data_IF_379557126729
#
_entry.id   IF_379557126729
#
_cell.length_a   1.000
_cell.length_b   1.000
_cell.length_c   1.000
_cell.angle_alpha   90.00
_cell.angle_beta   90.00
_cell.angle_gamma   90.00
#
_symmetry.space_group_name_H-M   'P 1'
#
loop_
_entity.id
_entity.type
_entity.pdbx_description
1 polymer ?
#
# COMPACT_ATOMS: atom_id res chain seq x y z
N UNK A 1 -47.10 8.68 6.62
CA UNK A 1 -46.67 7.58 7.20
C UNK A 1 -45.90 6.47 5.85
N UNK A 2 -45.13 7.15 5.25
CA UNK A 2 -44.31 5.97 4.15
C UNK A 2 -43.01 5.72 4.56
N UNK A 3 -42.51 4.25 4.40
CA UNK A 3 -41.56 3.60 4.69
C UNK A 3 -40.18 4.09 3.87
N UNK A 4 -40.48 5.03 3.52
CA UNK A 4 -39.14 5.89 2.87
C UNK A 4 -38.74 6.52 3.60
N UNK A 5 -38.88 6.99 5.11
CA UNK A 5 -38.60 7.35 5.97
C UNK A 5 -37.50 6.82 6.77
N UNK A 6 -37.93 5.54 7.16
CA UNK A 6 -36.96 4.79 7.56
C UNK A 6 -35.66 4.33 6.66
N UNK A 7 -35.47 4.71 5.50
CA UNK A 7 -34.08 4.50 4.96
C UNK A 7 -33.75 5.33 4.93
N UNK A 8 -33.50 6.82 5.16
CA UNK A 8 -33.00 8.33 5.49
C UNK A 8 -32.76 8.15 6.91
N UNK A 9 -32.70 6.84 7.67
CA UNK A 9 -32.33 7.15 9.06
C UNK A 9 -31.31 5.99 9.18
N UNK A 10 -31.23 5.29 9.05
CA UNK A 10 -30.23 4.09 8.62
C UNK A 10 -28.84 4.63 7.61
N UNK A 11 -28.84 5.79 7.10
CA UNK A 11 -27.96 6.65 6.66
C UNK A 11 -27.10 7.55 7.17
N UNK A 12 -27.56 7.76 8.47
CA UNK A 12 -27.39 8.77 9.43
C UNK A 12 -26.53 8.07 10.93
N UNK A 13 -25.91 6.94 10.77
CA UNK A 13 -25.29 6.21 11.66
C UNK A 13 -23.69 4.79 11.36
N UNK A 14 -22.64 6.03 11.40
CA UNK A 14 -21.18 5.28 11.93
C UNK A 14 -21.69 3.86 11.40
N UNK A 15 -21.36 3.57 10.17
CA UNK A 15 -19.50 2.66 10.16
C UNK A 15 -19.24 2.79 8.68
N UNK A 16 -19.15 3.94 7.78
CA UNK A 16 -18.10 3.27 6.70
C UNK A 16 -17.34 2.29 7.59
N UNK A 17 -17.29 1.27 6.41
CA UNK A 17 -16.26 0.28 6.73
C UNK A 17 -14.60 0.84 6.71
N UNK A 18 -14.65 1.86 6.89
CA UNK A 18 -12.83 2.28 7.14
C UNK A 18 -12.88 1.50 8.51
N UNK A 19 -12.90 0.44 9.25
CA UNK A 19 -11.95 -0.70 9.49
C UNK A 19 -11.40 -1.89 8.58
N UNK A 20 -11.72 -1.58 7.28
CA UNK A 20 -10.10 -1.64 6.47
C UNK A 20 -9.06 -0.73 6.67
N UNK A 21 -8.35 -0.95 7.51
CA UNK A 21 -7.07 0.10 7.75
C UNK A 21 -6.63 1.51 7.71
N UNK A 22 -7.13 1.84 8.59
CA UNK A 22 -6.17 3.32 9.36
C UNK A 22 -4.44 2.78 8.27
N UNK A 23 -4.75 3.53 7.46
CA UNK A 23 -3.17 3.95 7.09
C UNK A 23 -3.36 5.33 6.73
N UNK A 24 -2.86 6.14 7.33
CA UNK A 24 -2.37 7.59 6.76
C UNK A 24 -1.87 7.94 5.49
N UNK A 25 -3.20 8.61 4.74
CA UNK A 25 -2.33 8.65 3.29
C UNK A 25 -1.76 10.12 3.62
N UNK A 26 -0.83 10.39 3.81
CA UNK A 26 0.62 11.18 3.54
C UNK A 26 0.79 11.34 2.27
N UNK A 27 0.44 12.43 1.81
CA UNK A 27 0.54 12.37 0.12
C UNK A 27 2.11 12.28 -0.53
N UNK A 28 3.03 11.39 -0.17
CA UNK A 28 3.90 11.14 -1.14
C UNK A 28 4.42 9.92 -0.90
N UNK A 29 3.91 8.81 -1.98
CA UNK A 29 4.56 7.59 -2.13
C UNK A 29 5.20 6.52 -1.13
N UNK A 30 4.51 6.62 -0.01
CA UNK A 30 4.86 5.34 0.88
C UNK A 30 3.91 4.33 1.07
N UNK A 31 4.36 3.45 -0.17
CA UNK A 31 3.57 2.16 -0.17
C UNK A 31 3.81 1.26 0.85
N UNK A 32 5.44 1.08 1.20
CA UNK A 32 5.92 0.17 1.68
C UNK A 32 6.13 1.28 3.22
N UNK A 33 6.86 0.37 4.19
CA UNK A 33 7.35 0.77 5.63
C UNK A 33 8.78 1.77 5.46
N UNK A 34 9.37 2.84 5.50
CA UNK A 34 10.49 3.30 5.81
C UNK A 34 11.81 2.32 5.73
N UNK A 35 12.17 2.15 5.02
CA UNK A 35 13.25 1.56 5.27
C UNK A 35 12.91 0.01 4.49
N UNK A 36 12.08 0.15 3.64
CA UNK A 36 11.42 -1.29 2.40
C UNK A 36 12.15 -0.26 0.99
N UNK A 37 11.84 -0.93 -0.28
CA UNK A 37 11.51 -0.64 -1.40
C UNK A 37 10.87 -1.07 -1.67
N UNK A 38 9.89 -0.34 -2.63
CA UNK A 38 9.09 -0.93 -3.50
C UNK A 38 9.14 -1.59 -4.63
N UNK A 39 9.42 -2.65 -5.20
CA UNK A 39 9.09 -3.88 -6.41
C UNK A 39 8.66 -2.87 -7.52
N UNK A 40 9.08 -3.43 -8.70
CA UNK A 40 8.58 -2.75 -9.89
C UNK A 40 6.78 -2.60 -10.00
N UNK A 41 6.57 -3.83 -9.76
CA UNK A 41 4.89 -4.07 -10.18
C UNK A 41 4.04 -3.28 -8.83
N UNK A 42 4.46 -1.93 -7.89
CA UNK A 42 4.25 -1.03 -7.45
C UNK A 42 3.14 -2.21 -6.66
N UNK A 43 3.29 -3.27 -6.11
CA UNK A 43 2.76 -3.84 -4.74
C UNK A 43 3.44 -4.83 -3.76
N UNK A 44 4.44 -5.34 -4.45
CA UNK A 44 5.48 -5.83 -3.80
C UNK A 44 6.65 -4.80 -2.65
N UNK A 45 6.83 -5.14 -1.50
CA UNK A 45 7.73 -4.54 -0.67
C UNK A 45 9.04 -5.63 0.13
N UNK A 46 9.49 -5.32 -0.21
CA UNK A 46 11.17 -5.94 0.15
C UNK A 46 12.38 -4.83 0.88
N UNK A 47 12.58 -5.60 1.67
CA UNK A 47 13.79 -4.83 2.81
C UNK A 47 15.00 -4.08 1.69
N UNK A 48 15.18 -2.62 2.06
CA UNK A 48 16.55 -1.71 0.97
C UNK A 48 17.82 -2.61 1.67
N UNK A 49 17.96 -3.78 2.44
CA UNK A 49 18.75 -4.39 2.88
C UNK A 49 19.14 -5.65 1.85
N UNK A 50 17.78 -5.53 0.95
CA UNK A 50 17.94 -6.69 0.31
C UNK A 50 17.92 -6.53 -1.44
N UNK A 51 18.21 -4.96 -1.40
CA UNK A 51 18.18 -4.74 -2.86
C UNK A 51 20.35 -4.85 -3.01
N UNK A 52 20.08 -5.58 -4.45
CA UNK A 52 21.63 -6.06 -4.90
C UNK A 52 22.65 -7.07 -4.25
N UNK A 53 21.51 -8.21 -3.51
CA UNK A 53 21.82 -9.06 -1.88
C UNK A 53 22.44 -10.42 -3.19
N UNK A 54 22.16 -10.50 -4.04
CA UNK A 54 21.72 -11.74 -4.79
C UNK A 54 20.58 -12.40 -5.33
N UNK A 55 19.68 -12.40 -4.42
CA UNK A 55 18.79 -13.15 -4.18
C UNK A 55 17.18 -12.32 -5.07
N UNK A 56 16.85 -13.30 -5.61
CA UNK A 56 15.81 -12.31 -6.30
C UNK A 56 14.55 -12.31 -5.45
N UNK A 57 14.56 -11.10 -4.81
CA UNK A 57 13.06 -10.59 -3.60
C UNK A 57 11.52 -10.05 -4.39
N UNK A 58 12.22 -9.83 -5.51
CA UNK A 58 10.97 -9.43 -6.20
C UNK A 58 10.44 -10.37 -6.85
N UNK A 59 9.09 -10.30 -7.55
CA UNK A 59 8.32 -11.67 -7.81
C UNK A 59 8.99 -11.30 -9.53
N UNK A 60 9.46 -10.08 -10.00
CA UNK A 60 9.88 -9.78 -10.86
C UNK A 60 11.24 -9.28 -11.19
N UNK A 61 12.09 -9.73 -9.98
CA UNK A 61 13.54 -9.91 -9.88
C UNK A 61 14.18 -8.13 -9.76
N UNK A 62 13.05 -6.90 -9.81
CA UNK A 62 13.42 -5.63 -9.85
C UNK A 62 14.54 -5.41 -8.78
N UNK A 63 14.65 -5.79 -7.64
CA UNK A 63 15.46 -5.72 -6.77
C UNK A 63 16.56 -5.65 -6.93
N UNK A 64 16.94 -6.80 -8.29
CA UNK A 64 17.96 -7.25 -8.39
C UNK A 64 18.72 -6.88 -10.35
N UNK A 65 17.45 -5.06 -10.52
CA UNK A 65 17.57 -4.90 -11.68
C UNK A 65 18.70 -3.68 -11.48
N UNK A 66 19.53 -3.52 -12.42
CA UNK A 66 20.49 -2.39 -12.81
C UNK A 66 19.91 -0.94 -12.64
N UNK A 67 18.61 -0.86 -13.02
CA UNK A 67 18.16 0.77 -12.75
C UNK A 67 18.19 0.64 -10.66
N UNK A 68 17.62 -0.41 -10.28
CA UNK A 68 17.74 -0.27 -8.82
C UNK A 68 19.32 0.19 -8.12
N UNK A 69 20.27 -0.82 -8.67
CA UNK A 69 21.67 -0.21 -8.37
C UNK A 69 22.05 1.12 -8.46
N UNK A 70 21.19 1.83 -9.16
CA UNK A 70 21.72 3.02 -9.42
C UNK A 70 21.64 4.38 -8.18
N UNK A 71 21.00 3.93 -7.06
CA UNK A 71 20.26 5.01 -6.26
C UNK A 71 21.78 4.66 -5.48
N UNK A 72 22.61 4.31 -5.09
CA UNK A 72 23.75 4.63 -3.86
C UNK A 72 24.32 6.24 -4.23
#
# INVERSE_FOLDING_TARGET
MSEILLALLTLSGLLPIAKVLTVGANRDQQLCDPGEFLCHDHVTCVSQSWLCDGDPDCPDDSDESLDTWKND
#
